data_IF_416903147417
#
_entry.id   IF_416903147417
#
_cell.length_a   1.000
_cell.length_b   1.000
_cell.length_c   1.000
_cell.angle_alpha   90.00
_cell.angle_beta   90.00
_cell.angle_gamma   90.00
#
_symmetry.space_group_name_H-M   'P 1'
#
loop_
_entity.id
_entity.type
_entity.pdbx_description
1 polymer ?
#
# COMPACT_ATOMS: atom_id res chain seq x y z
N UNK A 1 -15.97 29.05 -5.24
CA UNK A 1 -14.62 28.65 -5.13
C UNK A 1 -13.83 29.69 -5.55
N UNK A 2 -14.26 30.14 -7.21
CA UNK A 2 -13.49 30.81 -7.77
C UNK A 2 -13.87 32.40 -6.97
N UNK A 3 -15.08 33.20 -6.31
CA UNK A 3 -15.21 34.06 -6.05
C UNK A 3 -14.21 34.55 -4.56
N UNK A 4 -13.87 33.34 -3.96
CA UNK A 4 -12.95 33.52 -2.70
C UNK A 4 -11.69 33.51 -3.21
N UNK A 5 -11.36 32.39 -4.41
CA UNK A 5 -10.23 32.65 -4.77
C UNK A 5 -9.47 33.98 -5.20
N UNK A 6 -10.66 34.74 -6.01
CA UNK A 6 -10.06 35.87 -6.69
C UNK A 6 -10.21 36.50 -5.57
N UNK A 7 -10.78 36.99 -4.76
CA UNK A 7 -10.29 37.90 -3.35
C UNK A 7 -9.27 37.61 -2.47
N UNK A 8 -8.81 36.11 -2.26
CA UNK A 8 -7.04 35.81 -1.95
C UNK A 8 -6.27 36.50 -2.85
N UNK A 9 -6.02 36.57 -4.27
CA UNK A 9 -5.35 36.84 -5.39
C UNK A 9 -5.12 38.12 -5.44
N UNK A 10 -6.97 39.39 -5.08
CA UNK A 10 -6.18 40.11 -4.77
C UNK A 10 -6.07 41.03 -3.28
N UNK A 11 -6.16 40.37 -2.93
CA UNK A 11 -5.04 40.70 -1.33
C UNK A 11 -3.75 40.38 -1.25
N UNK A 12 -3.30 39.46 -1.84
CA UNK A 12 -1.91 38.82 -2.64
C UNK A 12 -1.24 39.98 -3.52
N UNK A 13 -1.89 40.52 -4.61
CA UNK A 13 -1.59 40.75 -5.67
C UNK A 13 -1.19 40.16 -6.73
N UNK A 14 -1.25 39.07 -6.85
CA UNK A 14 -1.04 37.82 -7.35
C UNK A 14 -2.17 37.60 -8.93
N UNK A 15 -1.69 37.19 -10.13
CA UNK A 15 -2.15 37.76 -11.40
C UNK A 15 -3.14 36.01 -11.11
N UNK A 16 -4.59 36.52 -11.56
CA UNK A 16 -5.80 34.98 -11.36
C UNK A 16 -5.61 34.46 -12.43
N UNK A 17 -5.12 33.74 -12.97
CA UNK A 17 -5.32 32.79 -14.41
C UNK A 17 -5.85 31.49 -13.52
N UNK A 18 -7.40 31.45 -13.77
CA UNK A 18 -8.08 30.03 -13.60
C UNK A 18 -7.17 28.58 -13.96
N UNK A 19 -6.55 28.27 -14.90
CA UNK A 19 -6.15 27.19 -15.21
C UNK A 19 -4.41 27.01 -14.85
N UNK A 20 -3.54 28.13 -14.83
CA UNK A 20 -2.63 28.12 -14.87
C UNK A 20 -2.04 28.18 -13.43
N UNK A 21 -2.39 29.48 -12.85
CA UNK A 21 -2.51 30.02 -11.41
C UNK A 21 -1.69 28.30 -10.56
N UNK A 22 -0.77 28.78 -9.81
CA UNK A 22 -0.44 27.52 -8.93
C UNK A 22 -1.42 27.86 -7.84
N UNK A 23 -1.06 29.11 -6.93
CA UNK A 23 -2.77 29.37 -6.16
C UNK A 23 -3.79 28.69 -6.24
N UNK A 24 -4.63 28.92 -7.15
CA UNK A 24 -6.05 28.06 -7.64
C UNK A 24 -5.55 26.79 -7.43
N UNK A 25 -4.19 25.91 -8.23
CA UNK A 25 -3.72 24.82 -7.82
C UNK A 25 -3.76 24.45 -6.35
N UNK A 26 -3.44 24.86 -5.67
CA UNK A 26 -2.80 24.75 -4.28
C UNK A 26 -4.43 25.01 -3.48
N UNK A 27 -5.67 25.59 -3.99
CA UNK A 27 -6.44 26.11 -2.93
C UNK A 27 -7.92 24.90 -3.30
N UNK A 28 -7.74 24.55 -4.89
CA UNK A 28 -8.41 23.20 -5.41
C UNK A 28 -7.90 22.26 -4.48
N UNK A 29 -6.64 21.83 -4.25
CA UNK A 29 -6.22 20.82 -3.66
C UNK A 29 -6.40 20.08 -2.76
N UNK A 30 -6.17 22.23 -1.59
CA UNK A 30 -6.30 22.33 0.02
C UNK A 30 -8.14 22.08 0.11
N UNK A 31 -9.14 22.21 -0.64
CA UNK A 31 -10.39 22.27 -0.45
C UNK A 31 -11.04 20.57 -0.80
N UNK A 32 -10.45 19.52 -1.38
CA UNK A 32 -10.34 18.50 -1.65
C UNK A 32 -10.91 17.87 -0.49
N UNK A 33 -11.80 16.97 -0.66
CA UNK A 33 -12.32 16.46 0.65
C UNK A 33 -11.29 14.94 0.74
N UNK A 34 -11.08 14.46 2.74
CA UNK A 34 -10.16 13.32 2.80
C UNK A 34 -10.06 12.05 2.01
N UNK A 35 -11.45 11.31 1.86
CA UNK A 35 -11.27 10.54 1.51
C UNK A 35 -10.94 10.59 -0.61
N UNK A 36 -11.22 11.20 -1.56
CA UNK A 36 -10.80 11.72 -2.63
C UNK A 36 -9.17 12.41 -2.32
N UNK A 37 -8.28 12.38 -1.77
CA UNK A 37 -6.87 12.94 -1.55
C UNK A 37 -6.94 11.52 -1.33
N UNK A 38 -7.25 10.69 -0.15
CA UNK A 38 -6.26 8.93 -0.14
C UNK A 38 -6.38 8.19 -1.71
N UNK A 39 -7.66 8.58 -2.52
CA UNK A 39 -7.91 7.73 -3.33
C UNK A 39 -6.99 8.13 -4.69
N UNK A 40 -6.70 9.69 -4.14
CA UNK A 40 -5.61 10.28 -5.46
C UNK A 40 -4.20 9.69 -5.16
N UNK A 41 -4.22 9.55 -3.68
CA UNK A 41 -2.60 8.70 -3.18
C UNK A 41 -2.52 7.78 -3.89
N UNK A 42 -3.89 6.99 -3.76
CA UNK A 42 -3.59 4.88 -4.51
C UNK A 42 -3.40 5.29 -5.72
N UNK A 43 -4.09 6.23 -6.73
CA UNK A 43 -4.07 6.24 -7.92
C UNK A 43 -2.61 6.57 -8.28
N UNK A 44 -1.94 7.54 -7.62
CA UNK A 44 -0.77 7.83 -7.96
C UNK A 44 -0.01 6.73 -7.61
N UNK A 45 0.30 5.98 -6.59
CA UNK A 45 1.16 4.54 -6.44
C UNK A 45 0.26 3.49 -7.34
N UNK A 46 -0.96 3.54 -7.76
CA UNK A 46 -1.24 2.18 -9.21
C UNK A 46 -0.54 2.69 -10.40
N UNK A 47 -0.13 4.46 -10.59
CA UNK A 47 0.71 4.46 -11.62
C UNK A 47 2.63 4.37 -11.52
N UNK A 48 2.68 5.08 -10.11
CA UNK A 48 4.11 4.45 -9.87
C UNK A 48 4.57 3.10 -10.49
N UNK A 49 3.00 2.14 -10.24
CA UNK A 49 3.89 0.64 -9.90
C UNK A 49 3.66 0.32 -11.58
N UNK A 50 2.77 0.37 -12.29
CA UNK A 50 2.33 0.15 -13.86
C UNK A 50 3.87 1.51 -14.89
N UNK A 51 4.27 2.26 -14.07
CA UNK A 51 4.81 2.77 -15.16
C UNK A 51 6.61 2.82 -14.66
N UNK A 52 7.14 1.90 -13.66
CA UNK A 52 8.25 1.82 -13.18
C UNK A 52 8.73 0.64 -14.27
N UNK A 53 9.91 0.56 -14.76
CA UNK A 53 10.40 -0.06 -16.00
C UNK A 53 10.62 -1.21 -14.87
N UNK A 54 10.93 -2.23 -15.88
CA UNK A 54 12.08 -3.81 -15.03
C UNK A 54 13.27 -3.88 -15.27
N UNK A 55 13.70 -3.85 -14.65
CA UNK A 55 15.41 -4.43 -15.24
C UNK A 55 15.61 -5.46 -14.36
N UNK A 56 16.92 -6.34 -14.37
CA UNK A 56 17.37 -7.58 -14.12
C UNK A 56 17.89 -7.45 -12.29
N UNK A 57 17.46 -6.13 -11.91
CA UNK A 57 17.89 -5.92 -10.42
C UNK A 57 16.69 -5.85 -9.53
N UNK A 58 15.75 -5.70 -10.63
CA UNK A 58 14.42 -4.61 -9.81
C UNK A 58 13.75 -6.23 -9.80
N UNK A 59 13.04 -6.13 -8.41
CA UNK A 59 12.33 -7.12 -7.31
C UNK A 59 10.98 -7.04 -7.99
N UNK A 60 10.33 -8.39 -8.47
CA UNK A 60 9.13 -8.92 -9.36
C UNK A 60 8.42 -9.70 -8.65
N UNK A 61 7.05 -9.79 -8.99
CA UNK A 61 6.42 -10.42 -8.30
C UNK A 61 5.46 -10.99 -10.06
N UNK A 62 5.58 -12.15 -10.46
CA UNK A 62 4.10 -13.03 -11.12
C UNK A 62 3.54 -13.55 -10.73
N UNK A 63 2.55 -12.98 -11.35
CA UNK A 63 1.22 -13.40 -10.87
C UNK A 63 -0.10 -13.69 -12.01
N UNK A 64 -1.54 -13.66 -11.88
CA UNK A 64 -2.42 -14.24 -12.10
C UNK A 64 -3.54 -13.37 -12.22
N UNK A 65 -4.05 -12.81 -12.83
CA UNK A 65 -4.99 -11.99 -11.86
C UNK A 65 -6.73 -11.59 -12.81
N UNK A 66 -7.62 -11.43 -12.21
CA UNK A 66 -8.98 -11.57 -13.36
C UNK A 66 -10.09 -11.46 -12.66
N UNK A 67 -11.52 -10.91 -12.58
CA UNK A 67 -12.23 -11.13 -11.99
C UNK A 67 -13.45 -11.61 -12.52
N UNK A 68 -14.94 -11.73 -12.23
CA UNK A 68 -16.34 -12.49 -12.40
C UNK A 68 -16.99 -11.75 -11.69
N UNK A 69 -17.78 -11.10 -11.98
CA UNK A 69 -19.05 -10.33 -11.82
C UNK A 69 -20.47 -11.62 -11.31
N UNK A 70 -20.51 -11.49 -9.86
CA UNK A 70 -21.42 -12.13 -9.33
C UNK A 70 -22.68 -12.01 -9.36
N UNK A 71 -23.70 -12.89 -8.88
CA UNK A 71 -25.04 -12.26 -8.32
C UNK A 71 -25.03 -11.50 -7.23
N UNK A 72 -26.45 -10.36 -6.86
CA UNK A 72 -26.65 -10.10 -6.07
C UNK A 72 -25.40 -8.40 -5.70
N UNK A 73 -24.95 -7.99 -6.68
CA UNK A 73 -23.50 -7.09 -6.92
C UNK A 73 -22.86 -7.01 -6.31
N UNK A 74 -22.16 -8.30 -6.70
CA UNK A 74 -20.72 -8.78 -6.34
C UNK A 74 -19.77 -9.14 -7.39
N UNK A 75 -18.68 -8.92 -7.11
CA UNK A 75 -17.02 -9.30 -8.15
C UNK A 75 -16.47 -10.07 -6.88
N UNK A 76 -16.36 -11.03 -7.70
CA UNK A 76 -15.23 -12.37 -7.49
C UNK A 76 -13.66 -11.87 -7.76
N UNK A 77 -12.91 -11.47 -7.30
CA UNK A 77 -11.84 -11.23 -7.35
C UNK A 77 -10.65 -12.36 -7.06
N UNK A 78 -10.08 -13.16 -8.28
CA UNK A 78 -9.33 -14.52 -8.73
C UNK A 78 -7.80 -14.44 -8.68
N UNK A 79 -7.24 -14.99 -8.17
CA UNK A 79 -5.72 -14.23 -7.99
C UNK A 79 -4.44 -15.70 -7.74
N UNK A 80 -4.01 -15.49 -8.42
CA UNK A 80 -2.44 -16.87 -8.57
C UNK A 80 -1.35 -16.32 -8.51
N UNK A 81 -1.21 -16.21 -7.15
CA UNK A 81 -0.10 -15.59 -7.14
C UNK A 81 1.63 -16.97 -6.95
N UNK A 82 1.98 -16.37 -8.25
CA UNK A 82 2.82 -17.57 -8.74
C UNK A 82 4.40 -17.33 -8.13
N UNK A 83 5.28 -16.38 -8.50
CA UNK A 83 6.70 -16.36 -7.71
C UNK A 83 7.09 -14.88 -7.62
N UNK A 84 8.08 -14.86 -6.67
CA UNK A 84 9.26 -13.74 -6.53
C UNK A 84 10.13 -13.69 -7.02
N UNK A 85 10.77 -12.76 -7.90
CA UNK A 85 12.55 -12.45 -8.01
C UNK A 85 12.90 -11.55 -7.38
N UNK A 86 14.28 -11.74 -7.20
CA UNK A 86 15.06 -10.71 -6.63
C UNK A 86 14.49 -10.32 -5.72
N UNK A 87 14.30 -10.34 -4.56
CA UNK A 87 13.84 -10.44 -3.34
C UNK A 87 15.34 -9.99 -2.16
N UNK A 88 15.10 -8.67 -1.83
CA UNK A 88 16.16 -8.50 -0.81
C UNK A 88 16.71 -9.45 -0.27
N UNK A 89 17.90 -9.26 0.37
CA UNK A 89 18.20 -9.82 1.64
C UNK A 89 17.89 -8.74 3.06
N UNK A 90 17.17 -9.64 3.19
CA UNK A 90 16.52 -8.43 5.01
C UNK A 90 16.85 -9.39 6.17
N UNK A 91 17.18 -10.57 5.93
CA UNK A 91 18.25 -11.16 6.96
C UNK A 91 19.59 -11.20 7.06
N UNK A 92 20.35 -10.31 7.89
CA UNK A 92 22.11 -9.86 7.52
C UNK A 92 22.44 -11.25 7.88
N UNK A 93 22.01 -11.80 8.91
CA UNK A 93 22.35 -12.80 9.67
C UNK A 93 23.03 -14.40 8.71
N UNK A 94 21.24 -14.34 7.87
CA UNK A 94 21.50 -15.45 7.26
C UNK A 94 21.91 -15.14 5.86
N UNK A 95 21.92 -14.08 5.22
CA UNK A 95 21.97 -13.39 3.93
C UNK A 95 21.01 -14.12 3.40
N UNK A 96 19.56 -14.44 3.71
CA UNK A 96 18.38 -14.64 2.90
C UNK A 96 17.52 -13.92 3.33
N UNK A 97 16.43 -14.29 2.65
CA UNK A 97 14.90 -14.03 3.60
C UNK A 97 14.20 -15.21 3.55
N UNK A 98 13.17 -15.16 4.61
CA UNK A 98 11.87 -15.87 4.19
C UNK A 98 10.43 -15.39 3.67
N UNK A 99 10.71 -15.31 2.70
CA UNK A 99 9.68 -14.23 1.93
C UNK A 99 8.30 -14.77 2.24
N UNK A 100 7.50 -13.95 2.21
CA UNK A 100 5.76 -13.85 1.69
C UNK A 100 4.83 -13.20 1.60
N UNK A 101 3.88 -13.07 0.81
CA UNK A 101 3.05 -12.34 0.32
C UNK A 101 2.20 -11.77 1.07
N UNK A 102 1.66 -10.37 1.44
CA UNK A 102 0.59 -10.36 1.68
C UNK A 102 -0.74 -9.50 0.75
N UNK A 103 -1.59 -9.65 0.71
CA UNK A 103 -2.65 -9.04 -0.29
C UNK A 103 -3.70 -8.26 0.36
N UNK A 104 -3.88 -6.91 0.37
CA UNK A 104 -4.62 -6.07 0.99
C UNK A 104 -5.85 -5.13 -0.25
N UNK A 105 -6.81 -5.31 0.42
CA UNK A 105 -7.76 -4.39 -0.49
C UNK A 105 -7.60 -2.54 0.49
N UNK A 106 -7.22 -1.15 -0.73
CA UNK A 106 -7.17 0.03 -0.35
C UNK A 106 -7.90 0.72 -1.10
N UNK A 107 -8.50 1.62 -0.51
CA UNK A 107 -8.32 2.08 0.82
C UNK A 107 -8.78 1.72 2.16
N UNK A 108 -8.02 1.43 3.22
CA UNK A 108 -8.67 1.09 4.17
C UNK A 108 -10.35 1.07 5.00
N UNK A 109 -10.30 2.44 4.67
CA UNK A 109 -12.03 2.63 5.11
C UNK A 109 -12.91 2.17 3.89
N UNK A 110 -12.71 2.04 3.42
CA UNK A 110 -13.95 1.72 2.14
C UNK A 110 -13.53 -0.02 2.24
N UNK A 111 -12.50 -0.36 2.86
CA UNK A 111 -11.93 -2.10 2.81
C UNK A 111 -11.45 -2.74 4.30
N UNK A 112 -12.37 -2.20 5.20
CA UNK A 112 -12.27 -2.58 6.81
C UNK A 112 -11.78 -3.78 6.67
N UNK A 113 -10.78 -4.13 7.31
CA UNK A 113 -10.02 -5.60 7.87
C UNK A 113 -10.92 -6.61 8.39
N UNK A 114 -11.92 -6.56 8.94
CA UNK A 114 -12.90 -7.28 9.18
C UNK A 114 -13.90 -7.71 8.45
N UNK A 115 -14.42 -7.07 7.34
CA UNK A 115 -15.16 -7.19 6.16
C UNK A 115 -14.15 -8.17 4.95
N UNK A 116 -12.84 -7.31 4.94
CA UNK A 116 -11.88 -7.75 3.88
C UNK A 116 -10.74 -8.41 4.11
N UNK A 117 -10.70 -9.60 4.29
CA UNK A 117 -9.41 -9.92 5.61
C UNK A 117 -8.07 -10.11 4.38
N UNK A 118 -7.03 -9.53 5.34
CA UNK A 118 -5.68 -9.31 4.22
C UNK A 118 -4.68 -10.59 4.11
N UNK A 119 -5.40 -11.71 3.09
CA UNK A 119 -4.50 -13.25 2.95
C UNK A 119 -2.77 -13.06 2.79
N UNK A 120 -2.74 -14.10 3.23
CA UNK A 120 -1.01 -13.72 3.10
C UNK A 120 -0.55 -15.93 2.57
N UNK A 121 0.48 -15.37 1.84
CA UNK A 121 1.12 -17.08 1.05
C UNK A 121 1.69 -17.61 2.33
N UNK A 122 2.07 -19.18 1.90
CA UNK A 122 2.77 -19.67 2.88
C UNK A 122 4.32 -18.87 3.01
N UNK A 123 5.00 -18.70 4.08
CA UNK A 123 6.32 -18.20 4.25
C UNK A 123 7.14 -19.52 3.66
N UNK A 124 8.09 -18.83 2.60
CA UNK A 124 9.38 -19.66 1.86
C UNK A 124 10.39 -19.21 2.68
N UNK A 125 10.96 -20.30 3.51
CA UNK A 125 12.55 -20.34 3.82
C UNK A 125 13.40 -19.60 3.07
N UNK A 126 14.20 -19.36 3.46
CA UNK A 126 15.90 -18.86 2.93
C UNK A 126 16.17 -18.68 1.10
N UNK A 127 15.34 -17.99 0.74
CA UNK A 127 15.09 -17.88 -0.65
C UNK A 127 14.72 -16.68 -1.36
N UNK A 128 15.69 -16.14 -2.04
CA UNK A 128 15.05 -14.65 -2.69
C UNK A 128 14.31 -14.93 -3.84
N UNK A 129 14.08 -15.44 -4.23
CA UNK A 129 13.69 -16.13 -5.73
C UNK A 129 12.08 -17.26 -5.15
N UNK A 130 11.06 -17.22 -4.15
CA UNK A 130 10.09 -17.66 -3.79
C UNK A 130 9.18 -17.98 -4.97
N UNK A 131 8.79 -19.46 -4.78
CA UNK A 131 7.64 -19.54 -5.61
C UNK A 131 6.85 -20.10 -4.74
N UNK A 132 5.24 -19.66 -4.65
CA UNK A 132 3.82 -19.86 -4.03
C UNK A 132 3.18 -20.97 -4.47
N UNK A 133 2.92 -20.67 -6.00
CA UNK A 133 1.67 -20.63 -6.67
C UNK A 133 0.37 -21.10 -5.74
N UNK A 134 -0.16 -20.07 -4.93
CA UNK A 134 -1.10 -19.99 -3.93
C UNK A 134 -2.31 -19.36 -4.50
N UNK A 135 -3.29 -19.53 -4.69
CA UNK A 135 -4.78 -19.33 -5.32
C UNK A 135 -5.27 -18.54 -4.10
N UNK A 136 -5.54 -17.53 -4.46
CA UNK A 136 -6.77 -16.52 -3.38
C UNK A 136 -7.83 -15.95 -4.14
N UNK A 137 -9.03 -15.82 -3.28
CA UNK A 137 -10.57 -15.21 -4.04
C UNK A 137 -10.91 -14.01 -2.97
N UNK A 138 -10.88 -13.31 -3.39
CA UNK A 138 -11.79 -12.18 -2.47
C UNK A 138 -13.48 -11.82 -3.02
N UNK A 139 -14.24 -11.56 -2.10
CA UNK A 139 -15.68 -11.01 -2.68
C UNK A 139 -15.76 -9.32 -2.64
N UNK A 140 -15.67 -9.12 -3.42
CA UNK A 140 -15.60 -7.51 -3.53
C UNK A 140 -17.47 -6.95 -3.51
N UNK A 141 -17.80 -5.48 -2.73
CA UNK A 141 -19.14 -5.12 -4.02
C UNK A 141 -18.72 -4.47 -4.88
N UNK A 142 -19.93 -4.47 -5.96
CA UNK A 142 -19.32 -3.73 -7.29
C UNK A 142 -19.21 -2.34 -7.27
N UNK A 143 -20.00 -1.85 -6.35
CA UNK A 143 -20.05 -0.32 -5.86
C UNK A 143 -19.37 0.20 -5.62
N UNK A 144 -18.05 -0.96 -4.86
CA UNK A 144 -16.64 0.03 -4.21
C UNK A 144 -15.47 -0.52 -5.67
N UNK A 145 -15.71 -1.90 -6.10
CA UNK A 145 -15.00 -2.55 -7.27
C UNK A 145 -14.39 -1.24 -8.08
N UNK A 146 -15.29 -0.63 -8.79
CA UNK A 146 -15.36 0.44 -9.42
C UNK A 146 -15.16 1.76 -9.43
N UNK A 147 -14.40 1.87 -8.21
CA UNK A 147 -14.28 2.93 -7.49
C UNK A 147 -12.79 3.58 -7.90
N UNK A 148 -12.66 4.73 -8.66
CA UNK A 148 -11.33 5.04 -9.01
C UNK A 148 -10.45 5.49 -8.04
N UNK A 149 -9.15 4.57 -7.87
CA UNK A 149 -8.30 5.20 -6.53
C UNK A 149 -8.48 3.72 -6.04
N UNK A 150 -9.48 2.69 -5.53
CA UNK A 150 -9.64 1.27 -5.35
C UNK A 150 -8.71 0.70 -5.94
N UNK A 151 -7.71 0.01 -4.92
CA UNK A 151 -6.44 -0.59 -5.74
C UNK A 151 -6.35 -1.89 -4.76
N UNK A 152 -5.53 -3.01 -5.33
CA UNK A 152 -4.96 -4.03 -4.46
C UNK A 152 -3.36 -3.56 -4.49
N UNK A 153 -3.19 -3.76 -2.63
CA UNK A 153 -2.17 -4.00 -2.57
C UNK A 153 -1.49 -5.21 -1.86
N UNK A 154 -0.06 -5.04 -2.86
CA UNK A 154 0.31 -6.37 -2.90
C UNK A 154 1.83 -6.49 -1.79
N UNK A 155 1.75 -6.87 -0.57
CA UNK A 155 3.45 -6.78 -0.31
C UNK A 155 4.35 -7.59 0.09
N UNK A 156 5.54 -8.00 -0.15
CA UNK A 156 6.32 -9.05 -0.49
C UNK A 156 6.65 -8.55 1.30
N UNK A 157 6.99 -9.39 2.48
CA UNK A 157 7.50 -9.20 3.78
C UNK A 157 8.27 -10.61 3.63
N UNK A 158 9.65 -10.15 4.85
CA UNK A 158 10.26 -11.29 5.62
C UNK A 158 9.49 -11.68 6.34
N UNK A 159 9.29 -12.88 7.00
CA UNK A 159 9.24 -13.45 7.59
C UNK A 159 10.34 -13.55 8.92
N UNK A 160 10.66 -12.74 9.64
CA UNK A 160 11.51 -12.96 11.09
C UNK A 160 11.03 -13.18 12.47
N UNK A 161 11.48 -14.56 12.54
CA UNK A 161 11.42 -15.78 13.91
C UNK A 161 11.78 -14.66 15.28
N UNK A 162 13.03 -13.94 15.11
CA UNK A 162 13.01 -13.43 16.68
C UNK A 162 12.96 -11.83 16.70
N UNK A 163 12.62 -10.99 15.33
CA UNK A 163 12.37 -9.54 15.22
C UNK A 163 10.84 -9.75 14.78
N UNK A 164 11.13 -8.20 13.80
CA UNK A 164 9.71 -8.18 13.16
C UNK A 164 9.91 -8.30 11.84
N UNK A 165 8.86 -8.50 11.24
CA UNK A 165 8.84 -8.97 9.61
C UNK A 165 8.98 -7.69 8.66
N UNK A 166 10.12 -7.68 7.91
CA UNK A 166 10.23 -6.79 7.43
C UNK A 166 9.95 -6.80 6.23
N UNK A 167 9.56 -5.27 5.47
CA UNK A 167 8.61 -5.10 4.45
C UNK A 167 9.91 -4.66 2.88
N UNK A 168 9.88 -6.21 1.92
CA UNK A 168 10.67 -5.91 0.98
C UNK A 168 9.86 -4.45 -0.11
N UNK A 169 8.98 -4.50 -0.14
CA UNK A 169 8.42 -3.58 -0.65
C UNK A 169 7.41 -3.82 -1.37
N UNK A 170 6.24 -2.96 -1.92
CA UNK A 170 5.00 -3.21 -2.44
C UNK A 170 4.80 -2.81 -3.78
N UNK A 171 3.55 -3.33 -4.36
CA UNK A 171 2.80 -2.99 -5.83
C UNK A 171 1.29 -2.59 -5.80
N UNK A 172 0.81 -1.60 -6.28
CA UNK A 172 -0.60 -1.46 -5.79
C UNK A 172 -0.94 -1.46 -7.75
N UNK A 173 -2.25 -2.35 -7.24
CA UNK A 173 -2.99 -2.76 -8.97
C UNK A 173 -4.18 -2.03 -8.44
N UNK A 174 -4.42 -0.80 -10.02
CA UNK A 174 -5.96 -0.68 -9.64
C UNK A 174 -6.79 -1.47 -9.85
N UNK A 175 -7.89 -1.53 -9.12
CA UNK A 175 -9.06 -2.53 -9.26
C UNK A 175 -9.66 -2.39 -10.98
N UNK A 176 -9.78 -1.49 -11.20
CA UNK A 176 -9.99 -1.28 -12.46
C UNK A 176 -9.11 -1.54 -13.61
N UNK A 177 -8.14 -1.86 -13.93
CA UNK A 177 -6.95 -2.49 -14.43
C UNK A 177 -7.38 -4.57 -14.76
N UNK A 178 -8.18 -5.03 -13.92
CA UNK A 178 -7.99 -6.02 -13.75
C UNK A 178 -9.09 -6.27 -14.57
N UNK A 179 -8.67 -7.54 -15.58
CA UNK A 179 -9.44 -8.35 -16.56
C UNK A 179 -11.23 -8.90 -16.13
N UNK A 180 -11.73 -8.34 -17.04
CA UNK A 180 -13.28 -9.40 -16.43
C UNK A 180 -12.54 -10.99 -16.93
N UNK A 181 -13.17 -12.36 -16.40
CA UNK A 181 -13.16 -13.46 -16.91
C UNK A 181 -14.12 -13.70 -17.49
N UNK A 182 -14.10 -15.22 -18.11
CA UNK A 182 -15.15 -15.83 -18.84
C UNK A 182 -16.35 -16.89 -17.49
N UNK A 183 -15.09 -16.99 -16.53
CA UNK A 183 -15.60 -17.92 -15.36
C UNK A 183 -14.61 -17.73 -14.40
N UNK A 184 -15.49 -18.49 -12.99
CA UNK A 184 -14.50 -18.49 -11.80
C UNK A 184 -13.33 -19.38 -11.59
N UNK A 185 -13.13 -20.38 -12.53
CA UNK A 185 -12.18 -21.20 -12.23
C UNK A 185 -10.57 -20.86 -12.78
N UNK A 186 -9.78 -21.55 -12.24
CA UNK A 186 -8.54 -21.03 -11.81
C UNK A 186 -8.12 -21.01 -13.73
N UNK A 187 -8.12 -21.88 -14.60
CA UNK A 187 -7.67 -21.87 -15.92
C UNK A 187 -8.50 -21.16 -16.98
N UNK A 188 -9.23 -20.05 -16.08
CA UNK A 188 -9.55 -19.08 -16.91
C UNK A 188 -9.16 -17.64 -16.73
N UNK A 189 -7.94 -17.83 -15.59
CA UNK A 189 -7.34 -16.84 -15.27
C UNK A 189 -6.63 -15.85 -16.68
N UNK A 190 -6.52 -14.73 -16.64
CA UNK A 190 -5.80 -14.21 -17.64
C UNK A 190 -4.28 -14.92 -17.41
N UNK A 191 -3.31 -14.60 -18.74
CA UNK A 191 -2.26 -14.80 -19.08
C UNK A 191 -1.45 -14.06 -17.68
N UNK A 192 -0.63 -14.19 -17.74
CA UNK A 192 1.10 -14.23 -16.12
C UNK A 192 1.05 -12.79 -16.53
N UNK A 193 1.35 -12.01 -15.76
CA UNK A 193 1.80 -10.58 -15.43
C UNK A 193 2.77 -10.82 -14.93
N UNK A 194 3.71 -9.92 -15.20
CA UNK A 194 5.28 -9.26 -13.91
C UNK A 194 5.12 -8.22 -13.77
N UNK A 195 4.66 -7.70 -12.40
CA UNK A 195 4.79 -6.65 -12.03
C UNK A 195 6.19 -6.34 -10.90
N UNK A 196 6.66 -5.16 -10.75
CA UNK A 196 7.57 -4.39 -9.89
C UNK A 196 7.07 -4.40 -8.66
N UNK A 197 8.15 -4.63 -7.98
CA UNK A 197 8.11 -4.30 -5.91
C UNK A 197 8.93 -3.64 -5.67
N UNK A 198 8.18 -2.36 -5.14
CA UNK A 198 9.05 -1.06 -4.91
C UNK A 198 9.62 -1.02 -3.52
N UNK A 199 10.62 -0.50 -3.20
CA UNK A 199 10.93 -0.02 -1.67
C UNK A 199 9.91 0.70 -1.52
N UNK A 200 9.27 0.94 -0.29
CA UNK A 200 8.66 1.41 0.36
C UNK A 200 9.72 2.81 0.80
N UNK A 201 9.67 3.96 0.32
CA UNK A 201 10.52 5.06 0.51
C UNK A 201 9.71 6.53 0.37
N UNK A 202 10.13 7.63 0.87
CA UNK A 202 9.63 8.83 1.19
C UNK A 202 9.47 9.43 -0.33
N UNK A 203 9.88 8.99 -1.21
CA UNK A 203 9.07 9.36 -2.71
C UNK A 203 7.63 9.00 -3.21
N UNK A 204 7.34 7.92 -1.58
CA UNK A 204 5.90 7.66 -2.54
C UNK A 204 4.82 8.52 -1.70
N UNK A 205 5.22 9.37 -0.84
CA UNK A 205 4.37 10.62 -0.30
C UNK A 205 4.49 11.67 -1.13
N UNK A 206 3.14 11.65 -2.14
CA UNK A 206 2.83 12.99 -2.73
C UNK A 206 2.59 13.88 -2.01
N UNK A 207 2.10 14.79 -2.73
CA UNK A 207 1.35 16.10 -2.38
C UNK A 207 -0.08 15.97 -1.76
N UNK A 208 -0.72 14.80 -1.80
CA UNK A 208 -1.78 13.95 -1.52
C UNK A 208 -1.79 13.82 0.04
N UNK A 209 -0.96 12.96 -0.04
CA UNK A 209 -0.24 13.01 1.52
C UNK A 209 0.02 14.10 2.56
N UNK A 210 1.02 14.90 1.81
CA UNK A 210 1.86 16.12 2.56
C UNK A 210 0.17 16.96 3.18
N UNK A 211 -0.53 17.09 2.37
CA UNK A 211 -1.82 18.00 2.89
C UNK A 211 -2.37 16.90 3.90
N UNK A 212 -3.17 15.81 3.19
CA UNK A 212 -3.52 15.09 4.77
C UNK A 212 -2.72 15.15 5.60
N UNK A 213 -1.54 14.80 5.49
CA UNK A 213 -0.81 15.20 7.32
C UNK A 213 -0.65 16.12 7.93
N UNK A 214 -1.05 17.37 7.41
CA UNK A 214 -1.88 18.62 7.68
C UNK A 214 -2.73 18.76 8.61
N UNK A 215 -3.74 18.01 7.92
CA UNK A 215 -5.22 17.76 8.70
C UNK A 215 -5.24 17.16 9.77
N UNK A 216 -4.84 17.68 10.94
CA UNK A 216 -4.30 17.40 11.98
C UNK A 216 -5.69 17.35 12.85
N UNK A 217 -6.79 18.05 12.66
CA UNK A 217 -8.11 17.43 13.05
C UNK A 217 -9.26 16.46 12.21
N UNK A 218 -8.20 16.42 11.73
CA UNK A 218 -9.50 14.95 10.82
C UNK A 218 -8.79 13.44 11.10
N UNK A 219 -9.67 12.84 11.93
CA UNK A 219 -9.33 11.58 12.42
C UNK A 219 -9.39 10.91 11.44
N UNK A 220 -10.22 10.57 10.36
CA UNK A 220 -9.84 9.68 8.87
C UNK A 220 -8.60 10.16 8.68
N UNK A 221 -8.22 11.06 8.06
CA UNK A 221 -7.07 11.90 7.57
C UNK A 221 -5.72 11.73 8.27
N UNK A 222 -5.79 11.56 10.06
CA UNK A 222 -4.64 11.09 10.89
C UNK A 222 -4.76 10.33 10.71
N UNK A 223 -5.91 9.04 10.79
CA UNK A 223 -5.41 7.43 10.89
C UNK A 223 -4.90 6.87 9.70
N UNK A 224 -4.92 7.91 8.61
CA UNK A 224 -4.59 6.72 7.64
C UNK A 224 -3.04 7.19 7.49
N UNK A 225 -2.54 8.24 7.98
CA UNK A 225 -0.88 9.28 8.02
C UNK A 225 -0.32 8.51 8.44
N UNK A 226 -0.89 7.94 9.87
CA UNK A 226 0.10 7.50 10.95
C UNK A 226 -0.16 5.91 10.00
N UNK A 227 -0.86 4.93 9.77
CA UNK A 227 -0.72 3.75 8.80
C UNK A 227 0.14 3.74 7.88
N UNK A 228 -0.12 4.32 7.10
CA UNK A 228 1.32 4.83 5.90
C UNK A 228 2.59 5.32 6.60
N UNK A 229 2.75 5.78 7.19
CA UNK A 229 3.54 5.53 8.48
C UNK A 229 4.66 4.54 9.22
N UNK A 230 3.38 4.21 9.71
CA UNK A 230 3.90 2.73 10.63
C UNK A 230 4.09 1.85 9.66
N UNK A 231 3.67 1.30 8.38
CA UNK A 231 4.38 0.52 7.81
C UNK A 231 6.34 0.96 7.10
N UNK A 232 6.17 2.21 6.93
CA UNK A 232 7.44 2.67 6.26
C UNK A 232 8.42 2.39 7.90
N UNK A 233 8.11 2.86 8.55
CA UNK A 233 8.98 3.19 9.35
C UNK A 233 9.08 1.91 11.02
N UNK A 234 8.42 0.97 11.10
CA UNK A 234 8.25 0.22 11.31
C UNK A 234 8.15 -1.59 10.88
N UNK A 235 8.48 -1.62 10.15
CA UNK A 235 8.75 -3.15 9.57
C UNK A 235 7.43 -3.72 9.97
N UNK A 236 6.61 -3.96 9.76
CA UNK A 236 5.12 -4.67 10.15
C UNK A 236 5.44 -5.81 11.11
N UNK A 237 5.18 -5.14 12.57
CA UNK A 237 4.92 -6.21 13.19
C UNK A 237 3.57 -7.61 13.07
N UNK A 238 3.53 -8.34 13.16
CA UNK A 238 2.85 -9.61 13.70
C UNK A 238 1.44 -9.48 12.61
N UNK A 239 1.14 -10.30 12.01
CA UNK A 239 -0.46 -10.32 11.68
C UNK A 239 -1.87 -10.65 12.71
N UNK A 240 -1.48 -10.56 13.86
CA UNK A 240 -2.62 -10.94 14.72
C UNK A 240 -2.82 -9.88 15.72
N UNK A 241 -3.63 -8.83 15.12
CA UNK A 241 -4.74 -8.35 16.16
C UNK A 241 -5.47 -7.41 15.58
N UNK A 242 -6.78 -7.17 15.72
CA UNK A 242 -7.35 -6.15 15.66
C UNK A 242 -7.02 -4.88 15.58
N UNK A 243 -7.51 -4.42 14.65
CA UNK A 243 -6.19 -2.74 14.66
C UNK A 243 -6.56 -1.42 15.65
N UNK A 244 -6.44 -2.14 17.11
CA UNK A 244 -6.73 -1.32 18.17
C UNK A 244 -5.91 -0.39 18.33
N UNK A 245 -5.94 0.80 18.52
CA UNK A 245 -4.84 2.13 18.72
C UNK A 245 -3.91 1.45 19.76
N UNK A 246 -4.06 0.72 21.08
CA UNK A 246 -3.76 0.28 22.09
C UNK A 246 -2.40 -0.42 21.42
N UNK A 247 -2.74 -1.46 20.57
CA UNK A 247 -1.57 -1.83 19.91
C UNK A 247 -0.72 -1.22 19.04
N UNK A 248 -0.73 0.06 18.68
CA UNK A 248 -0.24 1.03 18.12
C UNK A 248 0.79 1.36 19.32
N UNK A 249 0.15 1.98 20.46
CA UNK A 249 0.84 2.48 21.36
C UNK A 249 1.81 1.78 22.04
N UNK A 250 1.34 0.12 22.14
CA UNK A 250 2.50 -0.83 22.90
C UNK A 250 3.03 -0.94 21.61
N UNK A 251 3.38 -0.95 20.46
CA UNK A 251 4.59 -1.28 19.51
C UNK A 251 5.52 -0.34 19.74
N UNK A 252 5.38 1.10 19.22
CA UNK A 252 5.54 2.41 19.64
C UNK A 252 7.00 2.28 21.10
N UNK A 253 6.05 2.14 22.42
CA UNK A 253 6.90 1.92 23.68
C UNK A 253 7.98 0.76 23.36
N UNK A 254 7.37 -0.36 23.17
CA UNK A 254 8.32 -1.68 22.55
C UNK A 254 9.66 -1.31 21.89
N UNK A 255 9.10 -0.67 21.01
CA UNK A 255 10.34 0.07 20.20
C UNK A 255 11.33 1.14 20.69
N UNK A 256 10.99 2.14 21.14
CA UNK A 256 11.72 3.00 22.24
C UNK A 256 12.40 2.55 23.05
N UNK A 257 12.05 1.20 23.98
CA UNK A 257 12.88 0.54 24.77
C UNK A 257 14.31 -0.36 24.62
N UNK A 258 13.56 -0.71 22.83
CA UNK A 258 14.13 -1.57 21.98
C UNK A 258 15.99 -0.32 21.61
N UNK A 259 15.16 0.58 21.28
CA UNK A 259 16.13 1.80 20.74
C UNK A 259 16.82 2.04 21.84
N UNK A 260 16.79 2.12 23.00
CA UNK A 260 17.28 2.58 24.08
C UNK A 260 18.46 1.19 24.25
N UNK A 261 17.83 0.32 24.49
CA UNK A 261 18.60 -1.03 24.32
C UNK A 261 19.91 -1.27 23.20
N UNK A 262 19.33 -0.75 22.66
CA UNK A 262 20.67 -0.80 21.35
C UNK A 262 21.82 0.16 21.55
N UNK A 263 21.27 1.43 21.67
CA UNK A 263 21.83 2.57 22.03
C UNK A 263 23.00 1.94 23.29
N UNK A 264 22.52 1.18 23.83
CA UNK A 264 23.29 1.07 25.43
C UNK A 264 23.88 -0.21 25.26
N UNK A 265 24.17 -0.75 24.11
CA UNK A 265 24.98 -2.56 23.54
C UNK A 265 26.25 -1.65 23.06
N UNK A 266 25.25 -1.06 22.13
CA UNK A 266 26.51 0.06 21.23
C UNK A 266 27.94 0.91 21.71
N UNK A 267 27.26 1.92 22.57
CA UNK A 267 27.83 2.36 23.56
C UNK A 267 28.91 1.68 24.49
N UNK A 268 28.44 0.19 24.79
CA UNK A 268 29.39 -0.85 25.66
C UNK A 268 30.49 -1.50 24.52
N UNK A 269 30.24 -1.82 23.54
CA UNK A 269 30.72 -2.22 22.59
C UNK A 269 32.11 -1.58 21.96
N UNK A 270 31.75 0.11 22.09
CA UNK A 270 32.63 1.04 21.38
C UNK A 270 33.17 2.19 22.50
#
# INVERSE_FOLDING_TARGET
>A
MESACYHICQLLKVVWNTEESQLYKELKINKTPTEDLILQYYIRLGDRTINTSITDKTQTLTLRIGYVPMTGQQILLSMLIIKANNVPILDIFSKSSDPYVRIELMPRYFFPLESYPSPTTEIRQKTLNPKWNQFFRMTIAESKFFINGACLRISILDHDVVLFNDIAGEAFIPLSTIPKMAGSEIKNLPKQIIIPILPVSNNQYGIEFMILKDRIHDNVAKEFCDYELYIKNYHMLPPLCNDDNEFRTEAIKTLDKRKKQIKTVIKNAF
#
